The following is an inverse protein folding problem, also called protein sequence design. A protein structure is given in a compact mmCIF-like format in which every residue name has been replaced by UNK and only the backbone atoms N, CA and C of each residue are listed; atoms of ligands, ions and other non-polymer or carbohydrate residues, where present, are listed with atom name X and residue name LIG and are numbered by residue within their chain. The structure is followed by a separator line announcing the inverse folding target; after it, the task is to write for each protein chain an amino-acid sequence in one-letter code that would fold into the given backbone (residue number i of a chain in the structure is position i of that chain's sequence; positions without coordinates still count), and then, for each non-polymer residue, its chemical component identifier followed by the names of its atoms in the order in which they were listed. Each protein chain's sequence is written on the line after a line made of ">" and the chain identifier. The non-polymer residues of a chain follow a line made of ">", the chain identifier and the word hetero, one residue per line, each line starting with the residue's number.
data_IF_538953527889
#
_entry.id   IF_538953527889
#
_cell.length_a   1.000
_cell.length_b   1.000
_cell.length_c   1.000
_cell.angle_alpha   90.00
_cell.angle_beta   90.00
_cell.angle_gamma   90.00
#
_symmetry.space_group_name_H-M   'P 1'
#
loop_
_entity.id
_entity.type
_entity.pdbx_description
1 polymer ?
#
# COMPACT_ATOMS: atom_id res chain seq x y z
N UNK A 1 23.70 19.94 -5.81
CA UNK A 1 23.09 21.01 -6.11
C UNK A 1 22.14 21.98 -5.54
N UNK A 2 22.36 22.02 -4.09
CA UNK A 2 20.94 23.01 -3.52
C UNK A 2 22.18 23.99 -2.53
N UNK A 3 23.49 24.15 -2.34
CA UNK A 3 23.94 25.20 -1.75
C UNK A 3 24.47 26.38 -2.37
N UNK A 4 24.30 26.29 -3.80
CA UNK A 4 24.56 27.87 -4.81
C UNK A 4 23.12 28.54 -4.47
N UNK A 5 22.16 28.19 -4.44
CA UNK A 5 21.03 28.78 -4.63
C UNK A 5 20.83 29.91 -3.18
N UNK A 6 21.19 29.25 -1.90
CA UNK A 6 21.59 29.67 -0.99
C UNK A 6 22.51 31.46 -0.54
N UNK A 7 23.64 31.01 -1.02
CA UNK A 7 24.87 31.71 -1.01
C UNK A 7 24.22 33.33 -1.94
N UNK A 8 23.49 33.28 -3.16
CA UNK A 8 22.80 34.15 -3.78
C UNK A 8 21.79 35.14 -2.88
N UNK A 9 20.71 34.36 -2.45
CA UNK A 9 19.85 34.98 -1.72
C UNK A 9 20.21 35.94 0.04
N UNK A 10 21.35 35.62 -0.10
CA UNK A 10 22.51 36.22 1.23
C UNK A 10 23.11 37.58 1.60
N UNK A 11 23.59 37.82 -0.26
CA UNK A 11 24.49 38.97 -0.61
C UNK A 11 23.26 40.00 -1.20
N UNK A 12 22.05 39.92 -0.96
CA UNK A 12 21.13 41.05 -0.96
C UNK A 12 20.53 41.81 0.24
N UNK A 13 20.70 41.41 1.00
CA UNK A 13 19.92 42.04 2.58
C UNK A 13 21.28 43.08 3.09
N UNK A 14 22.15 43.30 2.66
CA UNK A 14 23.40 43.96 3.21
C UNK A 14 23.02 45.52 2.74
N UNK A 15 21.95 45.82 1.91
CA UNK A 15 22.32 47.57 1.30
C UNK A 15 20.60 48.09 1.46
N UNK A 16 20.74 49.15 2.31
CA UNK A 16 19.58 49.59 2.57
C UNK A 16 18.27 49.58 2.13
N UNK A 17 17.13 48.48 1.98
CA UNK A 17 15.91 48.61 1.11
C UNK A 17 15.22 49.50 1.91
N UNK A 18 13.99 49.99 0.59
CA UNK A 18 13.10 50.69 1.08
C UNK A 18 12.11 49.73 2.42
N UNK A 19 11.48 50.01 3.34
CA UNK A 19 10.56 49.01 3.95
C UNK A 19 9.85 48.75 3.29
N UNK A 20 8.70 48.91 2.66
CA UNK A 20 7.97 48.44 1.62
C UNK A 20 8.59 47.02 0.31
N UNK A 21 9.63 47.65 0.59
CA UNK A 21 10.39 46.26 -0.44
C UNK A 21 10.51 44.98 0.92
N UNK A 22 11.19 45.09 1.51
CA UNK A 22 11.41 44.30 3.03
C UNK A 22 9.96 43.65 3.27
N UNK A 23 8.65 44.32 3.44
CA UNK A 23 7.31 43.56 3.78
C UNK A 23 6.85 42.81 2.32
N UNK A 24 6.78 43.19 1.54
CA UNK A 24 6.87 42.48 0.13
C UNK A 24 7.73 41.15 0.23
N UNK A 25 8.76 41.03 0.91
CA UNK A 25 9.58 39.79 0.80
C UNK A 25 9.38 38.88 1.94
N UNK A 26 9.18 39.25 3.02
CA UNK A 26 8.77 38.83 4.16
C UNK A 26 7.14 38.00 3.66
N UNK A 27 5.86 39.00 2.90
CA UNK A 27 4.86 38.63 2.49
C UNK A 27 5.13 37.39 1.65
N UNK A 28 5.69 37.70 0.57
CA UNK A 28 6.09 36.42 -0.60
C UNK A 28 6.85 35.36 0.32
N UNK A 29 7.67 35.51 0.89
CA UNK A 29 8.39 33.98 1.57
C UNK A 29 7.70 33.15 2.82
N UNK A 30 6.23 34.38 3.11
CA UNK A 30 4.86 33.37 3.82
C UNK A 30 3.87 32.81 2.86
N UNK A 31 3.78 32.77 1.37
CA UNK A 31 3.20 32.71 0.53
C UNK A 31 3.89 31.15 0.00
N UNK A 32 5.07 31.47 -0.24
CA UNK A 32 6.03 30.59 -0.25
C UNK A 32 6.37 28.73 0.45
N UNK A 33 6.45 29.24 1.84
CA UNK A 33 6.71 28.29 2.56
C UNK A 33 5.10 27.75 3.26
N UNK A 34 4.09 28.85 2.58
CA UNK A 34 2.37 27.91 3.00
C UNK A 34 2.39 27.03 1.68
N UNK A 35 2.45 27.20 0.20
CA UNK A 35 2.61 26.44 -0.41
C UNK A 35 3.09 25.12 -0.68
N UNK A 36 4.88 25.41 -0.23
CA UNK A 36 5.84 23.94 0.13
C UNK A 36 4.81 22.94 0.94
N UNK A 37 4.74 23.53 2.03
CA UNK A 37 3.58 23.85 3.47
C UNK A 37 2.57 22.32 2.83
N UNK A 38 2.00 22.97 2.06
CA UNK A 38 0.56 22.62 1.33
C UNK A 38 0.98 21.06 0.75
N UNK A 39 2.17 21.07 -0.04
CA UNK A 39 2.53 20.15 -1.26
C UNK A 39 3.07 19.12 -0.72
N UNK A 40 3.99 19.44 0.62
CA UNK A 40 4.20 18.35 1.55
C UNK A 40 3.15 17.56 2.44
N UNK A 41 2.11 18.46 2.84
CA UNK A 41 0.86 17.75 2.67
C UNK A 41 -0.12 16.71 2.27
N UNK A 42 -0.19 17.41 0.75
CA UNK A 42 -0.36 16.40 -0.01
C UNK A 42 0.48 15.13 -0.64
N UNK A 43 1.40 15.09 -0.56
CA UNK A 43 2.63 14.10 -0.45
C UNK A 43 2.71 13.26 0.63
N UNK A 44 1.63 13.82 2.02
CA UNK A 44 1.72 12.62 3.15
C UNK A 44 0.14 12.05 2.82
N UNK A 45 -0.15 12.22 1.31
CA UNK A 45 -1.25 11.04 1.05
C UNK A 45 -1.07 10.08 1.75
N UNK A 46 -1.25 9.33 3.30
CA UNK A 46 -1.05 8.26 3.66
C UNK A 46 -2.02 6.92 2.68
N UNK A 47 -0.87 6.07 1.80
CA UNK A 47 -1.52 4.66 1.27
C UNK A 47 -1.66 4.38 2.77
N UNK A 48 -3.34 4.51 3.10
CA UNK A 48 -3.34 2.99 4.18
C UNK A 48 -3.82 2.25 4.30
N UNK A 49 -2.51 1.49 4.03
CA UNK A 49 -2.53 0.07 4.42
C UNK A 49 -3.41 -0.17 5.68
N UNK A 50 -4.42 -1.14 5.99
CA UNK A 50 -5.17 -1.65 6.76
C UNK A 50 -5.02 -2.57 7.74
N UNK A 51 -4.18 -2.10 8.66
CA UNK A 51 -3.77 -3.06 9.95
C UNK A 51 -4.71 -4.23 10.64
N UNK A 52 -4.47 -5.30 10.24
CA UNK A 52 -5.64 -6.13 10.92
C UNK A 52 -4.97 -6.57 12.07
N UNK A 53 -6.10 -6.20 13.54
CA UNK A 53 -5.44 -6.25 14.87
C UNK A 53 -5.35 -8.03 14.80
N UNK A 54 -6.52 -8.42 14.57
CA UNK A 54 -6.81 -9.68 14.90
C UNK A 54 -7.60 -10.51 13.42
N UNK A 55 -7.47 -11.81 12.53
CA UNK A 55 -8.72 -12.02 12.87
C UNK A 55 -9.44 -12.97 13.43
N UNK A 56 -11.01 -12.72 12.95
CA UNK A 56 -11.82 -13.89 13.76
C UNK A 56 -11.35 -15.75 13.89
N UNK A 57 -11.34 -16.13 14.89
CA UNK A 57 -10.75 -17.35 15.38
C UNK A 57 -8.93 -17.26 15.81
N UNK A 58 -8.47 -16.28 14.99
CA UNK A 58 -7.01 -16.41 15.26
C UNK A 58 -6.70 -16.15 16.34
N UNK A 59 -5.11 -17.35 16.66
CA UNK A 59 -4.47 -17.44 17.90
C UNK A 59 -3.86 -16.54 18.49
N UNK A 60 -3.92 -16.50 19.81
CA UNK A 60 -3.27 -15.60 20.47
C UNK A 60 -1.76 -14.78 20.62
N UNK A 61 -1.07 -16.08 20.01
CA UNK A 61 0.46 -16.10 20.04
C UNK A 61 0.97 -15.46 18.41
N UNK A 62 0.17 -14.09 17.66
CA UNK A 62 0.69 -13.87 16.45
C UNK A 62 1.85 -12.93 16.44
N UNK A 63 2.80 -12.51 16.17
CA UNK A 63 3.93 -11.83 16.31
C UNK A 63 4.19 -11.15 15.25
N UNK A 64 3.74 -11.77 13.86
CA UNK A 64 3.94 -10.62 12.48
C UNK A 64 2.30 -9.94 12.36
N UNK A 65 2.91 -8.67 11.39
CA UNK A 65 1.60 -7.98 10.81
C UNK A 65 0.88 -8.65 10.06
N UNK A 66 -0.37 -7.90 9.94
CA UNK A 66 -1.33 -8.18 8.47
C UNK A 66 -1.97 -7.39 8.15
N UNK A 67 -2.07 -7.23 7.41
CA UNK A 67 -2.98 -5.88 6.42
C UNK A 67 -3.21 -6.15 5.28
N UNK A 68 -4.57 -5.40 5.21
CA UNK A 68 -5.52 -5.97 3.99
C UNK A 68 -5.96 -4.38 2.99
N UNK A 69 -6.54 -4.59 2.01
CA UNK A 69 -7.13 -3.30 1.59
C UNK A 69 -7.44 -3.90 -0.44
N UNK A 70 -6.88 -2.23 -0.84
CA UNK A 70 -7.66 -2.19 -1.85
C UNK A 70 -5.85 -1.89 -2.93
N UNK A 71 -5.78 -2.36 -4.13
CA UNK A 71 -4.90 -1.84 -5.07
C UNK A 71 -5.96 -1.49 -6.07
N UNK A 72 -5.53 -0.10 -6.54
CA UNK A 72 -6.43 0.77 -7.31
C UNK A 72 -5.73 0.61 -8.93
N UNK A 73 -6.13 -0.41 -9.49
CA UNK A 73 -5.77 -0.69 -11.03
C UNK A 73 -6.42 0.31 -12.22
N UNK A 74 -7.54 0.72 -11.76
CA UNK A 74 -8.08 2.06 -12.75
C UNK A 74 -8.70 2.87 -12.13
N UNK A 75 -8.36 4.20 -11.83
CA UNK A 75 -9.46 5.13 -10.79
C UNK A 75 -10.82 5.41 -11.89
N UNK A 76 -10.65 5.93 -13.25
CA UNK A 76 -11.67 5.56 -13.76
C UNK A 76 -12.76 5.11 -14.44
N UNK A 77 -12.43 3.86 -13.85
CA UNK A 77 -13.47 2.47 -14.17
C UNK A 77 -13.67 2.24 -12.52
N UNK A 78 -13.03 2.57 -11.42
CA UNK A 78 -13.42 2.54 -10.17
C UNK A 78 -12.68 1.28 -9.83
N UNK A 79 -12.23 0.14 -10.59
CA UNK A 79 -11.27 -0.81 -10.71
C UNK A 79 -10.54 -0.78 -9.59
N UNK A 80 -10.27 -2.02 -8.67
CA UNK A 80 -9.28 -2.47 -7.57
C UNK A 80 -9.45 -4.22 -7.08
N UNK A 81 -8.34 -4.19 -7.23
CA UNK A 81 -8.17 -5.72 -6.58
C UNK A 81 -7.46 -5.56 -4.83
N UNK A 82 -8.48 -6.47 -4.64
CA UNK A 82 -8.26 -7.10 -2.84
C UNK A 82 -6.76 -7.59 -2.62
N UNK A 83 -6.32 -6.98 -1.37
CA UNK A 83 -4.78 -7.64 -1.39
C UNK A 83 -5.42 -8.16 0.50
N UNK A 84 -4.52 -9.15 0.84
CA UNK A 84 -3.76 -9.87 1.82
C UNK A 84 -2.78 -9.99 2.07
N UNK A 85 -2.17 -9.29 2.74
CA UNK A 85 -0.68 -9.29 2.90
C UNK A 85 0.19 -9.51 4.98
N UNK A 86 0.90 -10.46 4.82
CA UNK A 86 1.32 -11.06 5.72
C UNK A 86 2.79 -10.80 6.27
N UNK A 87 3.27 -10.32 6.92
CA UNK A 87 5.04 -9.99 7.42
C UNK A 87 5.32 -11.20 6.83
N UNK A 88 6.51 -11.44 7.18
CA UNK A 88 7.58 -12.64 7.56
C UNK A 88 7.30 -12.57 8.78
N UNK A 89 7.29 -13.81 9.54
CA UNK A 89 7.35 -14.65 10.78
C UNK A 89 8.86 -14.11 11.34
N UNK A 90 9.45 -12.85 11.38
CA UNK A 90 10.82 -12.66 11.84
C UNK A 90 11.31 -11.63 12.20
N UNK A 91 11.72 -11.43 13.32
CA UNK A 91 13.15 -9.97 13.69
C UNK A 91 13.15 -8.98 12.83
N UNK A 92 13.74 -9.88 11.58
CA UNK A 92 14.27 -9.34 10.48
C UNK A 92 13.26 -9.05 8.78
N UNK A 93 12.26 -9.39 9.52
CA UNK A 93 11.12 -9.22 8.20
C UNK A 93 11.38 -8.25 7.07
N UNK A 94 12.41 -7.21 7.50
CA UNK A 94 12.31 -6.04 6.54
C UNK A 94 13.00 -6.33 5.49
N UNK A 95 13.80 -6.97 5.68
CA UNK A 95 15.28 -7.98 5.02
C UNK A 95 14.64 -9.06 4.36
N UNK A 96 13.82 -9.55 4.68
CA UNK A 96 13.38 -10.83 4.01
C UNK A 96 12.37 -10.68 2.59
N UNK A 97 12.73 -11.23 1.43
CA UNK A 97 11.81 -11.18 0.37
C UNK A 97 10.49 -10.92 0.50
N UNK A 98 10.03 -10.13 -0.74
CA UNK A 98 8.73 -9.89 -0.82
C UNK A 98 7.96 -10.97 -2.09
N UNK A 99 6.94 -11.67 -1.80
CA UNK A 99 6.49 -12.64 -2.63
C UNK A 99 5.18 -12.64 -2.70
N UNK A 100 5.33 -12.26 -4.10
CA UNK A 100 3.33 -12.28 -5.02
C UNK A 100 3.00 -13.93 -5.11
N UNK A 101 1.57 -13.83 -4.32
CA UNK A 101 0.92 -15.03 -4.45
C UNK A 101 -0.16 -14.91 -5.45
N UNK A 102 -0.68 -15.77 -6.67
CA UNK A 102 -1.65 -15.85 -7.20
C UNK A 102 -2.22 -17.28 -7.63
N UNK A 103 -2.97 -17.23 -7.08
CA UNK A 103 -3.81 -18.88 -7.42
C UNK A 103 -4.39 -18.38 -8.98
N UNK A 104 -4.99 -19.62 -9.85
CA UNK A 104 -4.81 -19.64 -10.95
C UNK A 104 -6.18 -20.59 -11.63
N UNK A 105 -6.63 -20.30 -12.36
CA UNK A 105 -7.78 -21.11 -12.91
C UNK A 105 -8.54 -19.83 -13.44
N UNK A 106 -9.81 -19.61 -14.21
CA UNK A 106 -10.50 -18.16 -13.96
C UNK A 106 -11.09 -18.48 -12.78
N UNK A 107 -10.75 -17.55 -11.64
CA UNK A 107 -11.52 -16.88 -10.38
C UNK A 107 -11.20 -17.85 -9.28
N UNK A 108 -10.15 -18.50 -9.17
CA UNK A 108 -9.77 -19.14 -7.79
C UNK A 108 -9.45 -18.04 -6.51
N UNK A 109 -9.50 -17.77 -5.67
CA UNK A 109 -9.22 -16.76 -4.83
C UNK A 109 -7.77 -16.94 -4.43
N UNK A 110 -6.98 -16.30 -4.03
CA UNK A 110 -5.72 -16.05 -3.85
C UNK A 110 -5.65 -15.70 -2.26
N UNK A 111 -6.40 -15.37 -1.68
CA UNK A 111 -7.28 -15.61 -0.20
C UNK A 111 -7.35 -16.91 0.34
N UNK A 112 -8.69 -17.11 -0.25
CA UNK A 112 -9.20 -18.40 -0.03
C UNK A 112 -8.29 -19.65 -0.23
N UNK A 113 -8.20 -20.13 -1.13
CA UNK A 113 -6.59 -21.24 -1.29
C UNK A 113 -5.88 -20.91 -1.18
N UNK A 114 -5.05 -20.37 -1.55
CA UNK A 114 -3.50 -19.95 -1.73
C UNK A 114 -3.35 -19.22 0.24
N UNK A 115 -3.49 -18.05 0.83
CA UNK A 115 -3.54 -17.52 2.02
C UNK A 115 -4.23 -18.83 3.65
N UNK A 116 -5.27 -19.25 2.98
CA UNK A 116 -5.96 -20.53 3.84
C UNK A 116 -6.37 -21.54 4.06
N UNK A 117 -5.58 -22.02 2.78
CA UNK A 117 -5.64 -23.86 2.77
C UNK A 117 -4.45 -24.49 1.96
N UNK A 118 -3.30 -23.84 1.32
CA UNK A 118 -2.21 -23.84 0.92
C UNK A 118 -0.81 -23.15 1.84
N UNK A 119 -0.16 -22.12 1.65
CA UNK A 119 0.85 -21.71 2.47
C UNK A 119 0.56 -20.67 3.46
N UNK A 120 -0.30 -19.78 3.51
CA UNK A 120 -0.22 -19.03 4.19
C UNK A 120 -0.02 -19.11 5.88
N UNK A 121 -0.89 -18.37 6.72
CA UNK A 121 0.16 -18.37 8.09
C UNK A 121 -1.13 -19.26 9.01
N UNK A 122 -2.03 -19.19 8.32
CA UNK A 122 -2.97 -20.03 9.05
C UNK A 122 -3.88 -20.99 8.40
N UNK A 123 -4.33 -22.28 8.90
CA UNK A 123 -5.43 -22.87 8.23
C UNK A 123 -6.95 -23.05 8.56
N UNK A 124 -7.55 -23.57 8.07
CA UNK A 124 -8.88 -23.54 8.76
C UNK A 124 -9.20 -24.60 9.37
N UNK A 125 -9.61 -24.64 10.67
CA UNK A 125 -9.47 -25.76 11.78
C UNK A 125 -10.69 -26.43 11.59
N UNK A 126 -11.42 -27.23 12.21
CA UNK A 126 -12.56 -28.57 12.02
C UNK A 126 -13.86 -27.33 12.80
N UNK A 127 -13.58 -26.36 13.18
CA UNK A 127 -14.91 -25.40 14.19
C UNK A 127 -14.92 -24.25 13.16
N UNK A 128 -13.98 -23.27 12.50
CA UNK A 128 -14.30 -22.71 11.46
C UNK A 128 -12.84 -21.44 12.36
N UNK A 129 -12.76 -21.75 13.07
CA UNK A 129 -10.98 -21.37 14.00
C UNK A 129 -9.92 -21.56 13.36
N UNK A 130 -9.49 -20.30 13.39
CA UNK A 130 -7.29 -20.63 12.66
C UNK A 130 -6.18 -20.94 13.64
N UNK A 131 -5.92 -21.76 12.73
CA UNK A 131 -4.88 -22.72 13.34
C UNK A 131 -3.50 -22.07 12.78
N UNK A 132 -2.06 -22.15 13.07
CA UNK A 132 -1.28 -21.82 12.66
C UNK A 132 -0.67 -23.16 11.63
N UNK A 133 -0.24 -22.57 10.45
CA UNK A 133 0.70 -23.84 9.88
C UNK A 133 2.01 -23.20 10.24
N UNK A 134 2.66 -24.72 10.43
CA UNK A 134 3.84 -24.90 10.96
C UNK A 134 4.72 -24.90 9.30
N UNK A 135 3.89 -25.09 8.15
CA UNK A 135 4.84 -24.42 6.85
C UNK A 135 4.62 -23.20 5.91
N UNK A 136 4.19 -22.63 6.93
CA UNK A 136 3.57 -21.03 6.11
C UNK A 136 4.98 -20.88 5.73
N UNK A 137 4.90 -20.27 4.10
CA UNK A 137 6.01 -19.18 3.31
C UNK A 137 6.29 -18.36 4.25
N UNK A 138 5.16 -17.45 5.05
CA UNK A 138 5.45 -16.30 5.87
C UNK A 138 7.07 -16.39 6.88
N UNK A 139 7.21 -17.82 6.94
CA UNK A 139 8.75 -18.28 7.55
C UNK A 139 9.92 -17.67 7.34
N UNK A 140 9.93 -17.10 5.59
CA UNK A 140 10.85 -17.20 5.06
C UNK A 140 10.49 -16.28 4.54
N UNK A 141 9.32 -15.09 3.74
CA UNK A 141 8.74 -14.14 3.38
C UNK A 141 8.07 -13.20 3.21
N UNK A 142 7.98 -12.21 3.21
CA UNK A 142 6.58 -11.21 3.33
C UNK A 142 5.67 -11.68 2.32
N UNK A 143 4.49 -12.25 2.44
CA UNK A 143 3.63 -12.70 1.53
C UNK A 143 2.70 -11.81 1.04
N UNK A 144 2.42 -11.80 -0.24
CA UNK A 144 1.16 -10.64 -0.60
C UNK A 144 -0.10 -11.78 -2.01
N UNK A 145 -1.06 -11.87 -1.04
CA UNK A 145 -2.24 -12.56 -1.78
C UNK A 145 -2.43 -11.53 -2.22
N UNK A 146 -3.42 -11.77 -3.56
CA UNK A 146 -3.94 -10.88 -4.64
C UNK A 146 -4.81 -11.60 -5.17
N UNK A 147 -6.34 -11.16 -4.72
CA UNK A 147 -7.14 -11.90 -5.72
C UNK A 147 -7.45 -11.01 -7.41
N UNK A 148 -7.11 -11.99 -8.16
CA UNK A 148 -7.00 -11.23 -9.61
C UNK A 148 -7.64 -12.52 -10.50
N UNK A 149 -8.60 -11.93 -11.39
CA UNK A 149 -9.21 -10.86 -11.86
C UNK A 149 -9.70 -10.05 -11.25
N UNK A 150 -10.42 -9.26 -11.64
CA UNK A 150 -11.72 -8.21 -11.06
C UNK A 150 -12.82 -9.18 -10.90
N UNK A 151 -13.83 -9.36 -9.90
CA UNK A 151 -14.90 -10.17 -9.38
C UNK A 151 -14.09 -11.48 -8.90
N UNK A 152 -13.27 -11.60 -8.50
CA UNK A 152 -12.67 -12.79 -7.87
C UNK A 152 -12.63 -12.08 -6.27
N UNK A 153 -13.37 -13.07 -5.71
CA UNK A 153 -13.50 -12.77 -3.96
C UNK A 153 -13.83 -11.53 -3.71
N UNK A 154 -13.17 -10.65 -3.05
CA UNK A 154 -13.55 -8.81 -2.93
C UNK A 154 -12.71 -7.86 -4.06
N UNK A 155 -12.26 -8.96 -4.69
CA UNK A 155 -11.71 -7.82 -6.36
C UNK A 155 -13.27 -7.18 -6.71
N UNK A 156 -13.02 -5.60 -7.22
CA UNK A 156 -14.32 -4.76 -7.86
C UNK A 156 -13.74 -4.24 -8.96
N UNK A 157 -15.09 -3.63 -9.79
CA UNK A 157 -14.71 -2.88 -10.52
C UNK A 157 -16.39 -2.11 -10.82
N UNK A 158 -16.58 -0.68 -10.50
CA UNK A 158 -17.52 -0.10 -10.66
C UNK A 158 -18.47 -0.09 -12.03
N UNK A 159 -17.30 -0.17 -13.25
CA UNK A 159 -17.74 -0.63 -14.39
C UNK A 159 -17.95 -2.00 -15.01
N UNK A 160 -19.06 -2.52 -15.72
CA UNK A 160 -19.80 -3.76 -16.01
C UNK A 160 -18.88 -3.85 -17.05
N UNK A 161 -18.28 -3.35 -17.74
CA UNK A 161 -17.84 -3.88 -18.92
C UNK A 161 -16.48 -4.67 -18.69
N UNK A 162 -15.82 -3.93 -17.34
CA UNK A 162 -14.56 -4.93 -16.74
C UNK A 162 -14.84 -6.46 -16.96
N UNK A 163 -16.22 -6.47 -16.19
CA UNK A 163 -16.39 -7.99 -16.31
C UNK A 163 -16.73 -8.73 -17.35
N UNK A 164 -16.83 -8.30 -18.40
CA UNK A 164 -17.35 -8.92 -19.78
C UNK A 164 -15.41 -9.31 -20.04
N UNK A 165 -14.99 -8.49 -19.95
CA UNK A 165 -13.57 -8.54 -21.09
C UNK A 165 -12.13 -8.90 -20.13
N UNK A 166 -12.38 -9.78 -19.28
CA UNK A 166 -11.21 -10.03 -18.55
C UNK A 166 -10.26 -11.04 -19.57
N UNK A 167 -8.98 -10.78 -20.02
CA UNK A 167 -8.09 -11.39 -20.84
C UNK A 167 -6.21 -11.21 -19.90
N UNK A 168 -5.37 -12.08 -20.14
CA UNK A 168 -4.10 -11.53 -19.54
C UNK A 168 -3.83 -10.40 -19.98
N UNK A 169 -4.16 -9.72 -21.04
CA UNK A 169 -3.60 -8.11 -21.08
C UNK A 169 -4.36 -7.28 -20.07
N UNK A 170 -5.33 -7.50 -19.98
CA UNK A 170 -6.25 -6.90 -19.24
C UNK A 170 -6.32 -6.36 -17.69
N UNK A 171 -5.84 -7.81 -17.30
CA UNK A 171 -5.63 -8.32 -16.07
C UNK A 171 -4.11 -8.42 -15.49
N UNK A 172 -3.38 -7.76 -16.66
CA UNK A 172 -1.85 -7.41 -15.94
C UNK A 172 -1.90 -5.73 -15.49
N UNK A 173 -1.19 -6.26 -14.31
CA UNK A 173 -0.66 -4.49 -13.42
C UNK A 173 0.28 -4.19 -14.52
N UNK A 174 -0.72 -3.40 -15.27
CA UNK A 174 -0.17 -2.22 -16.52
C UNK A 174 0.19 -0.69 -15.36
#
# INVERSE_FOLDING_TARGET
>A
MVSIFYLWTTILFTKTQKPEIIIKSFVMGFWFLGTVLVFWLCFLRNCNSELISALPGQPSNVSFQQHSGYIVTNKEHGRSLFYYFVQADSVNHSSLPLTLWLNGGPGCSSLGFGAFMENGPFQVGENGELVNNQHSWNLESNMLYVESPIGVGFSYSETDDDYIDWNDTNTGLS
#
